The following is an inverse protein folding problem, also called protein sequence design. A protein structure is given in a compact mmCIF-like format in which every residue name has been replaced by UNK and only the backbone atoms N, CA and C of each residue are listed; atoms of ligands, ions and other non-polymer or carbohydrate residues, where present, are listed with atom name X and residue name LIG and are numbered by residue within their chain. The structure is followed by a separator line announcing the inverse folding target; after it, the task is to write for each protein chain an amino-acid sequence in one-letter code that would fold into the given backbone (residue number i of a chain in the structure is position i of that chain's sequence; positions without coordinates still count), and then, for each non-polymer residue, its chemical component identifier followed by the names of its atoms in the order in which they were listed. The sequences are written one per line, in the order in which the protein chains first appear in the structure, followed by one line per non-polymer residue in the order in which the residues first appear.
data_IF_635593344637
#
_entry.id   IF_635593344637
#
_cell.length_a   1.000
_cell.length_b   1.000
_cell.length_c   1.000
_cell.angle_alpha   90.00
_cell.angle_beta   90.00
_cell.angle_gamma   90.00
#
_symmetry.space_group_name_H-M   'P 1'
#
loop_
_entity.id
_entity.type
_entity.pdbx_description
1 polymer ?
#
# COMPACT_ATOMS: atom_id res chain seq x y z
N UNK A 1 28.31 25.30 6.94
CA UNK A 1 27.62 25.34 5.78
C UNK A 1 27.13 23.03 6.21
N UNK A 2 28.31 22.59 6.50
CA UNK A 2 27.97 21.20 6.91
C UNK A 2 27.38 20.68 7.40
N UNK A 3 26.52 21.21 8.52
CA UNK A 3 25.86 20.80 9.65
C UNK A 3 24.67 21.04 8.84
N UNK A 4 24.21 21.65 7.83
CA UNK A 4 22.66 21.84 7.13
C UNK A 4 22.81 20.77 5.69
N UNK A 5 23.60 20.12 5.44
CA UNK A 5 23.58 18.97 4.71
C UNK A 5 23.36 17.85 5.50
N UNK A 6 23.95 17.66 6.62
CA UNK A 6 23.34 16.57 7.74
C UNK A 6 21.98 16.69 8.34
N UNK A 7 21.65 18.14 8.34
CA UNK A 7 20.26 18.24 9.01
C UNK A 7 19.21 17.46 7.38
N UNK A 8 19.63 17.81 6.16
CA UNK A 8 18.76 17.49 5.03
C UNK A 8 18.99 16.38 5.13
N UNK A 9 19.68 15.72 5.46
CA UNK A 9 19.85 13.80 5.30
C UNK A 9 18.95 13.23 6.24
N UNK A 10 18.87 14.42 7.74
CA UNK A 10 18.35 13.66 8.55
C UNK A 10 16.44 13.53 8.06
N UNK A 11 16.14 14.62 8.12
CA UNK A 11 15.01 14.99 7.52
C UNK A 11 14.33 14.63 6.19
N UNK A 12 15.27 13.87 5.37
CA UNK A 12 14.75 13.33 4.17
C UNK A 12 15.17 12.00 4.50
N UNK A 13 15.77 11.17 5.32
CA UNK A 13 15.80 9.60 6.18
C UNK A 13 14.29 9.65 6.83
N UNK A 14 13.99 10.55 7.63
CA UNK A 14 12.90 10.67 8.42
C UNK A 14 11.68 10.59 7.71
N UNK A 15 11.75 11.73 6.28
CA UNK A 15 10.06 11.51 5.61
C UNK A 15 10.32 10.26 5.08
N UNK A 16 11.37 9.79 4.30
CA UNK A 16 11.04 8.29 4.03
C UNK A 16 10.67 6.52 5.03
N UNK A 17 10.85 7.39 6.45
CA UNK A 17 10.66 6.18 7.19
C UNK A 17 8.95 6.48 7.29
N UNK A 18 8.65 7.75 7.08
CA UNK A 18 7.15 8.16 7.72
C UNK A 18 6.63 7.58 6.36
N UNK A 19 7.17 7.64 5.11
CA UNK A 19 6.11 7.30 4.61
C UNK A 19 6.32 5.99 4.12
N UNK A 20 7.40 4.60 4.12
CA UNK A 20 7.52 3.80 3.91
C UNK A 20 6.33 3.00 5.46
N UNK A 21 6.31 3.46 6.58
CA UNK A 21 5.22 3.10 7.43
C UNK A 21 4.04 3.18 7.49
N UNK A 22 3.21 4.44 6.62
CA UNK A 22 2.21 4.80 5.94
C UNK A 22 1.85 3.80 4.97
N UNK A 23 2.49 3.42 3.98
CA UNK A 23 2.76 2.82 3.07
C UNK A 23 1.68 1.28 3.37
N UNK A 24 3.34 0.39 4.30
CA UNK A 24 3.14 -0.60 5.47
C UNK A 24 1.98 -0.73 6.05
N UNK A 25 1.24 0.40 6.35
CA UNK A 25 -0.27 0.36 7.01
C UNK A 25 -1.39 0.11 5.94
N UNK A 26 -1.33 0.82 5.00
CA UNK A 26 -2.21 1.44 4.27
C UNK A 26 -2.40 -0.29 3.28
N UNK A 27 -1.11 -0.92 3.01
CA UNK A 27 -1.57 -2.20 2.56
C UNK A 27 -1.58 -3.63 3.89
N UNK A 28 -1.46 -3.30 4.70
CA UNK A 28 -2.22 -4.39 6.37
C UNK A 28 -4.10 -3.96 5.95
N UNK A 29 -3.85 -2.53 5.86
CA UNK A 29 -5.69 -1.99 6.37
C UNK A 29 -6.19 -3.00 4.88
N UNK A 30 -5.43 -3.10 3.45
CA UNK A 30 -6.52 -3.45 2.11
C UNK A 30 -6.29 -5.03 2.32
N UNK A 31 -5.55 -5.67 2.81
CA UNK A 31 -5.25 -7.14 2.90
C UNK A 31 -6.27 -7.08 4.49
N UNK A 32 -6.65 -6.22 5.69
CA UNK A 32 -7.83 -7.05 6.46
C UNK A 32 -9.22 -6.74 6.04
N UNK A 33 -9.39 -5.41 5.05
CA UNK A 33 -10.27 -5.52 4.68
C UNK A 33 -10.73 -6.33 3.39
N UNK A 34 -10.12 -6.98 2.52
CA UNK A 34 -9.89 -8.28 2.27
C UNK A 34 -10.68 -9.37 2.21
N UNK A 35 -10.11 -9.55 3.89
CA UNK A 35 -10.17 -10.89 4.38
C UNK A 35 -11.77 -10.89 5.25
N UNK A 36 -12.02 -9.37 5.30
CA UNK A 36 -13.49 -9.41 5.82
C UNK A 36 -14.58 -9.54 5.28
N UNK A 37 -14.20 -8.80 3.76
CA UNK A 37 -14.98 -8.74 2.77
C UNK A 37 -15.64 -10.31 2.43
N UNK A 38 -14.35 -11.19 2.30
CA UNK A 38 -14.66 -12.59 1.96
C UNK A 38 -15.03 -13.56 2.78
N UNK A 39 -15.23 -13.19 4.44
CA UNK A 39 -15.66 -13.44 5.02
C UNK A 39 -17.67 -12.90 5.19
N UNK A 40 -18.02 -11.77 5.11
CA UNK A 40 -19.36 -11.16 4.87
C UNK A 40 -19.85 -12.04 3.56
N UNK A 41 -19.33 -12.45 2.32
CA UNK A 41 -19.65 -12.53 1.48
C UNK A 41 -20.46 -14.53 1.99
N UNK A 42 -19.21 -14.69 2.43
CA UNK A 42 -19.34 -16.41 2.89
C UNK A 42 -20.23 -16.74 3.74
N UNK A 43 -20.78 -15.59 4.70
CA UNK A 43 -21.79 -15.77 5.95
C UNK A 43 -23.08 -14.59 5.04
N UNK A 44 -23.06 -14.12 3.60
CA UNK A 44 -24.33 -13.91 3.17
C UNK A 44 -24.55 -15.27 2.35
N UNK A 45 -23.59 -15.89 1.66
CA UNK A 45 -24.07 -17.35 1.20
C UNK A 45 -24.83 -18.12 1.83
N UNK A 46 -24.22 -18.54 3.44
CA UNK A 46 -25.05 -19.22 4.25
C UNK A 46 -26.34 -19.04 5.05
N UNK A 47 -26.48 -17.75 5.26
CA UNK A 47 -27.60 -16.75 5.32
C UNK A 47 -28.85 -17.22 4.36
N UNK A 48 -28.59 -16.95 2.82
CA UNK A 48 -28.99 -17.09 1.59
C UNK A 48 -29.72 -18.79 1.84
N UNK A 49 -29.02 -19.22 2.21
CA UNK A 49 -29.24 -20.74 2.18
C UNK A 49 -29.72 -21.31 2.99
N UNK A 50 -29.72 -20.68 4.56
CA UNK A 50 -30.72 -21.29 5.20
C UNK A 50 -32.14 -21.16 4.97
N UNK A 51 -32.26 -19.74 4.83
CA UNK A 51 -33.69 -19.35 4.68
C UNK A 51 -34.56 -19.75 3.45
N UNK A 52 -33.57 -19.80 2.68
CA UNK A 52 -33.82 -20.53 1.22
C UNK A 52 -34.71 -22.02 1.40
N UNK A 53 -34.30 -22.67 2.45
CA UNK A 53 -34.53 -24.32 3.04
C UNK A 53 -35.74 -24.02 3.79
N UNK A 54 -35.36 -22.98 4.45
CA UNK A 54 -37.19 -22.59 5.61
C UNK A 54 -38.21 -22.11 4.81
N UNK A 55 -38.24 -21.27 3.45
CA UNK A 55 -39.33 -20.67 3.50
C UNK A 55 -40.18 -21.48 2.30
N UNK A 56 -40.94 -21.18 2.39
CA UNK A 56 -42.69 -21.63 1.35
C UNK A 56 -42.03 -20.53 0.23
N UNK A 57 -41.57 -20.77 -0.35
CA UNK A 57 -41.73 -19.86 -1.73
C UNK A 57 -42.87 -20.00 -2.75
N UNK A 58 -43.35 -19.18 -3.17
CA UNK A 58 -44.05 -18.93 -4.47
C UNK A 58 -43.90 -19.31 -5.86
N UNK A 59 -42.70 -18.80 -5.81
CA UNK A 59 -41.87 -19.28 -6.92
C UNK A 59 -40.42 -19.68 -6.83
N UNK A 60 -39.89 -20.94 -7.20
CA UNK A 60 -38.34 -21.33 -7.29
C UNK A 60 -37.43 -20.23 -7.31
N UNK A 61 -36.75 -20.01 -6.64
CA UNK A 61 -35.45 -18.92 -6.40
C UNK A 61 -34.09 -19.68 -7.18
N UNK A 62 -33.54 -19.48 -8.23
CA UNK A 62 -32.51 -19.80 -8.88
C UNK A 62 -31.19 -19.74 -8.00
N UNK A 63 -31.16 -20.74 -6.97
CA UNK A 63 -29.70 -20.51 -6.04
C UNK A 63 -28.47 -20.30 -6.82
N UNK A 64 -28.49 -21.15 -8.17
CA UNK A 64 -27.55 -21.63 -8.98
C UNK A 64 -26.94 -19.73 -9.03
N UNK A 65 -28.27 -18.99 -9.62
CA UNK A 65 -27.35 -17.74 -10.04
C UNK A 65 -27.24 -16.49 -8.72
N UNK A 66 -27.82 -16.97 -7.69
CA UNK A 66 -27.30 -16.33 -6.72
C UNK A 66 -25.67 -16.76 -6.24
N UNK A 67 -25.20 -18.03 -6.27
CA UNK A 67 -23.96 -18.34 -5.90
C UNK A 67 -23.38 -17.45 -6.84
N UNK A 68 -23.36 -17.83 -8.39
CA UNK A 68 -22.42 -17.40 -9.10
C UNK A 68 -22.60 -15.54 -8.91
N UNK A 69 -23.66 -14.96 -8.69
CA UNK A 69 -23.12 -13.29 -8.24
C UNK A 69 -22.27 -13.04 -7.13
N UNK A 70 -22.42 -14.12 -5.87
CA UNK A 70 -21.53 -14.15 -5.10
C UNK A 70 -20.10 -14.10 -5.63
N UNK A 71 -20.02 -14.92 -6.16
CA UNK A 71 -18.64 -15.61 -6.81
C UNK A 71 -17.94 -14.04 -7.58
N UNK A 72 -18.83 -13.62 -8.52
CA UNK A 72 -18.66 -12.52 -9.24
C UNK A 72 -18.21 -11.41 -8.75
N UNK A 73 -18.96 -11.26 -7.38
CA UNK A 73 -18.44 -9.85 -6.43
C UNK A 73 -17.16 -10.00 -5.49
N UNK A 74 -17.24 -11.35 -5.14
CA UNK A 74 -15.79 -11.97 -4.74
C UNK A 74 -14.89 -11.28 -5.60
N UNK A 75 -14.68 -12.05 -6.91
CA UNK A 75 -13.88 -11.42 -8.12
C UNK A 75 -13.60 -10.76 -8.11
N UNK A 76 -14.82 -9.21 -8.81
CA UNK A 76 -14.56 -8.30 -8.41
C UNK A 76 -13.52 -7.09 -7.18
N UNK A 77 -13.88 -7.85 -6.15
CA UNK A 77 -13.65 -7.59 -5.04
C UNK A 77 -11.92 -7.69 -4.69
N UNK A 78 -11.51 -8.90 -5.11
CA UNK A 78 -9.87 -9.36 -5.25
C UNK A 78 -9.45 -8.76 -6.36
N UNK A 79 -10.62 -7.81 -7.62
CA UNK A 79 -9.59 -7.86 -8.37
C UNK A 79 -9.10 -6.23 -8.15
N UNK A 80 -10.16 -5.47 -7.53
CA UNK A 80 -9.45 -3.54 -6.91
C UNK A 80 -8.63 -4.02 -6.10
N UNK A 81 -8.71 -5.59 -4.44
CA UNK A 81 -7.82 -4.73 -3.66
C UNK A 81 -6.31 -5.42 -4.21
N UNK A 82 -6.24 -6.44 -5.62
CA UNK A 82 -4.98 -6.82 -5.70
C UNK A 82 -4.14 -5.37 -6.75
N UNK A 83 -5.25 -4.40 -7.41
CA UNK A 83 -5.19 -3.17 -8.06
C UNK A 83 -4.40 -2.42 -7.10
N UNK A 84 -4.96 -2.02 -5.96
CA UNK A 84 -4.46 -0.99 -5.09
C UNK A 84 -3.27 -1.91 -4.41
N UNK A 85 -2.98 -3.03 -4.14
CA UNK A 85 -1.77 -3.87 -3.54
C UNK A 85 -0.76 -3.43 -4.39
N UNK A 86 -1.06 -3.66 -5.59
CA UNK A 86 0.22 -2.84 -6.43
C UNK A 86 0.38 -1.52 -7.00
N UNK A 87 -0.22 -0.70 -6.83
CA UNK A 87 -0.34 0.60 -6.66
C UNK A 87 0.06 1.31 -5.50
N UNK A 88 -0.02 0.77 -4.50
CA UNK A 88 0.79 1.07 -3.37
C UNK A 88 2.56 0.15 -3.33
N UNK A 89 3.06 -1.02 -3.42
CA UNK A 89 4.12 -1.38 -3.80
C UNK A 89 4.76 -0.47 -4.96
N UNK A 90 4.08 -0.11 -6.09
CA UNK A 90 4.74 0.83 -6.85
C UNK A 90 5.39 2.10 -6.30
N UNK A 91 4.35 2.82 -5.67
CA UNK A 91 4.44 4.07 -4.53
C UNK A 91 5.73 3.62 -3.94
N UNK A 92 6.02 2.39 -2.99
CA UNK A 92 6.95 1.98 -2.06
C UNK A 92 8.51 2.33 -2.44
N UNK A 93 8.32 1.83 -4.15
CA UNK A 93 9.38 1.74 -4.86
C UNK A 93 9.79 2.72 -5.69
N UNK A 94 8.90 3.84 -5.96
CA UNK A 94 9.52 5.44 -6.30
C UNK A 94 9.43 5.96 -4.91
N UNK A 95 9.05 5.92 -3.16
CA UNK A 95 9.89 6.49 -2.66
C UNK A 95 10.96 6.27 -2.32
N UNK A 96 11.78 4.85 -2.45
CA UNK A 96 12.89 4.32 -2.44
C UNK A 96 13.85 4.97 -3.69
N UNK A 97 13.73 5.02 -4.41
CA UNK A 97 14.39 5.54 -5.97
C UNK A 97 14.23 7.04 -5.32
N UNK A 98 13.08 7.51 -4.92
CA UNK A 98 13.95 9.24 -4.45
C UNK A 98 14.72 9.73 -3.36
N UNK A 99 14.46 8.73 -2.93
CA UNK A 99 15.00 8.59 -1.59
C UNK A 99 16.66 8.31 -1.79
N UNK A 100 17.19 7.52 -2.33
CA UNK A 100 18.28 6.96 -2.85
C UNK A 100 19.04 8.34 -4.01
N UNK A 101 18.37 8.68 -4.51
CA UNK A 101 18.78 9.71 -5.59
C UNK A 101 18.91 11.31 -4.65
N UNK A 102 18.43 11.68 -3.61
CA UNK A 102 18.23 12.83 -3.15
C UNK A 102 19.45 12.45 -1.98
N UNK A 103 19.62 11.01 -1.48
CA UNK A 103 21.08 11.38 -0.63
C UNK A 103 22.30 10.80 -1.21
N UNK A 104 22.14 10.74 -2.57
CA UNK A 104 23.39 10.72 -3.37
C UNK A 104 23.78 12.42 -3.63
N UNK A 105 22.50 12.85 -4.42
CA UNK A 105 22.76 14.81 -4.09
C UNK A 105 23.00 14.71 -3.02
N UNK A 106 22.69 15.14 -1.73
CA UNK A 106 23.64 15.72 -0.67
C UNK A 106 24.61 15.38 -1.09
N UNK A 107 25.17 13.96 -0.39
CA UNK A 107 26.36 13.11 -0.13
C UNK A 107 27.39 13.54 -1.21
N UNK A 108 27.07 14.22 -2.70
CA UNK A 108 27.97 14.96 -3.68
C UNK A 108 28.14 16.08 -3.38
N UNK A 109 27.07 16.94 -2.87
CA UNK A 109 27.47 18.42 -2.55
C UNK A 109 28.22 18.73 -1.60
N UNK A 110 28.11 17.73 -0.32
CA UNK A 110 28.63 17.89 0.75
C UNK A 110 30.34 17.67 0.57
N UNK A 111 30.57 16.64 -0.47
CA UNK A 111 32.03 16.20 -0.73
C UNK A 111 32.76 17.68 -1.33
N UNK A 112 32.31 17.81 -2.85
CA UNK A 112 32.48 19.49 -3.27
C UNK A 112 32.41 20.37 -2.32
N UNK A 113 31.80 20.39 -0.57
CA UNK A 113 32.09 21.73 0.31
C UNK A 113 33.13 21.36 0.75
N UNK A 114 33.23 20.13 1.32
CA UNK A 114 34.63 19.37 1.99
C UNK A 114 36.11 19.81 0.76
N UNK A 115 35.92 19.47 -0.05
CA UNK A 115 37.16 19.53 -0.82
C UNK A 115 37.74 21.64 -1.05
N UNK A 116 36.36 22.10 -1.43
CA UNK A 116 36.30 23.44 -1.33
C UNK A 116 37.19 24.02 -0.21
N UNK A 117 36.56 23.77 1.41
CA UNK A 117 36.89 24.12 2.38
C UNK A 117 38.46 23.63 2.77
N UNK A 118 39.03 22.36 2.26
CA UNK A 118 40.31 21.81 2.05
C UNK A 118 41.01 22.51 0.85
N UNK A 119 40.83 23.00 0.30
CA UNK A 119 41.73 24.05 -0.87
C UNK A 119 41.76 25.27 0.08
N UNK A 120 40.84 25.90 0.47
CA UNK A 120 41.03 27.07 0.81
C UNK A 120 41.95 27.45 2.50
N UNK A 121 41.79 26.10 2.92
CA UNK A 121 42.60 25.70 3.89
C UNK A 121 44.90 25.88 3.84
N UNK A 122 44.50 25.00 2.42
CA UNK A 122 46.12 25.39 1.92
C UNK A 122 46.95 26.61 0.92
N UNK A 123 45.85 27.71 0.59
CA UNK A 123 46.09 29.17 0.42
C UNK A 123 46.34 29.64 1.67
#
# INVERSE_FOLDING_TARGET
MERTYLNKLADLESEYEKNQRKIEEELEEAFYEKQKFGRELENLSENYRYHYQQAEYSEPINMSRVYHLLEQCKDDGDRVVNQTMKELENKQEDNTIHYKKQTQLIEDELTLLKEKERKKENE
#
